data_IF_473379323619
#
_entry.id   IF_473379323619
#
_cell.length_a   1.000
_cell.length_b   1.000
_cell.length_c   1.000
_cell.angle_alpha   90.00
_cell.angle_beta   90.00
_cell.angle_gamma   90.00
#
_symmetry.space_group_name_H-M   'P 1'
#
loop_
_entity.id
_entity.type
_entity.pdbx_description
1 polymer ?
#
# COMPACT_ATOMS: atom_id res chain seq x y z
N UNK A 1 -9.27 -57.43 2.46
CA UNK A 1 -8.83 -56.75 1.18
C UNK A 1 -9.63 -55.38 0.73
N UNK A 2 -11.17 -55.13 1.77
CA UNK A 2 -12.46 -54.20 1.20
C UNK A 2 -11.27 -52.76 1.61
N UNK A 3 -11.28 -52.55 2.73
CA UNK A 3 -10.37 -51.34 2.81
C UNK A 3 -9.26 -50.69 1.89
N UNK A 4 -8.70 -51.49 1.41
CA UNK A 4 -7.67 -51.26 0.51
C UNK A 4 -8.02 -50.70 -0.69
N UNK A 5 -9.51 -51.20 -0.87
CA UNK A 5 -10.03 -50.71 -2.50
C UNK A 5 -10.93 -49.25 -2.20
N UNK A 6 -11.19 -48.94 -0.88
CA UNK A 6 -12.01 -48.06 0.09
C UNK A 6 -11.23 -46.42 0.13
N UNK A 7 -9.52 -47.07 0.52
CA UNK A 7 -8.74 -46.40 0.44
C UNK A 7 -8.23 -45.60 -1.31
N UNK A 8 -8.12 -46.49 -2.12
CA UNK A 8 -7.32 -46.61 -3.24
C UNK A 8 -9.03 -45.34 -4.06
N UNK A 9 -10.29 -45.35 -4.25
CA UNK A 9 -10.87 -44.98 -4.48
C UNK A 9 -10.77 -42.94 -4.19
N UNK A 10 -10.83 -43.37 -2.62
CA UNK A 10 -10.77 -42.20 -2.00
C UNK A 10 -9.53 -41.34 -2.43
N UNK A 11 -8.02 -41.81 -2.49
CA UNK A 11 -7.15 -41.31 -2.54
C UNK A 11 -7.08 -40.69 -4.57
N UNK A 12 -7.64 -41.75 -5.36
CA UNK A 12 -8.06 -41.27 -6.42
C UNK A 12 -8.95 -39.87 -7.13
N UNK A 13 -9.69 -39.85 -6.22
CA UNK A 13 -11.04 -39.12 -6.24
C UNK A 13 -10.12 -37.87 -5.45
N UNK A 14 -9.93 -37.35 -4.23
CA UNK A 14 -8.91 -36.45 -3.94
C UNK A 14 -8.08 -36.52 -4.56
N UNK A 15 -7.16 -36.43 -5.18
CA UNK A 15 -5.53 -36.56 -6.42
C UNK A 15 -6.52 -35.96 -7.41
N UNK A 16 -7.60 -36.01 -8.25
CA UNK A 16 -8.75 -35.38 -8.77
C UNK A 16 -8.76 -34.31 -8.34
N UNK A 17 -9.41 -33.82 -7.31
CA UNK A 17 -9.60 -33.34 -6.69
C UNK A 17 -8.60 -31.69 -6.38
N UNK A 18 -7.73 -32.50 -5.97
CA UNK A 18 -6.13 -31.35 -6.44
C UNK A 18 -5.92 -31.32 -7.63
N UNK A 19 -6.09 -32.13 -8.19
CA UNK A 19 -5.66 -31.47 -10.31
C UNK A 19 -6.71 -30.40 -10.07
N UNK A 20 -7.60 -30.87 -9.99
CA UNK A 20 -8.65 -29.57 -10.43
C UNK A 20 -8.35 -28.11 -9.72
N UNK A 21 -7.95 -28.49 -8.58
CA UNK A 21 -7.50 -27.06 -7.87
C UNK A 21 -6.49 -25.98 -8.39
N UNK A 22 -5.40 -27.09 -8.95
CA UNK A 22 -3.83 -26.80 -9.26
C UNK A 22 -4.25 -26.04 -10.81
N UNK A 23 -4.76 -26.89 -11.74
CA UNK A 23 -5.28 -26.39 -12.84
C UNK A 23 -5.46 -24.97 -13.36
N UNK A 24 -6.54 -24.05 -12.28
CA UNK A 24 -6.76 -22.81 -11.60
C UNK A 24 -5.85 -21.83 -11.78
N UNK A 25 -4.81 -22.36 -10.84
CA UNK A 25 -3.54 -21.48 -10.63
C UNK A 25 -2.69 -21.97 -11.86
N UNK A 26 -2.61 -22.74 -12.79
CA UNK A 26 -1.40 -23.07 -13.95
C UNK A 26 -2.28 -21.75 -14.64
N UNK A 27 -3.55 -21.20 -15.49
CA UNK A 27 -3.58 -21.11 -15.55
C UNK A 27 -3.78 -19.72 -15.80
N UNK A 28 -4.02 -18.96 -14.47
CA UNK A 28 -3.75 -17.88 -13.61
C UNK A 28 -2.54 -17.59 -14.17
N UNK A 29 -1.54 -18.00 -13.58
CA UNK A 29 0.14 -17.88 -13.77
C UNK A 29 0.97 -17.54 -15.08
N UNK A 30 -0.16 -18.42 -16.01
CA UNK A 30 0.08 -18.21 -17.40
C UNK A 30 0.07 -16.90 -17.80
N UNK A 31 -1.37 -16.54 -17.21
CA UNK A 31 -1.70 -14.90 -17.90
C UNK A 31 -0.56 -14.21 -17.16
N UNK A 32 -0.39 -14.03 -16.01
CA UNK A 32 0.10 -13.06 -15.32
C UNK A 32 2.02 -13.01 -16.13
N UNK A 33 1.96 -14.33 -16.11
CA UNK A 33 3.20 -14.41 -17.28
C UNK A 33 3.53 -13.44 -18.34
N UNK A 34 2.20 -13.63 -19.04
CA UNK A 34 2.40 -12.86 -20.41
C UNK A 34 2.03 -11.30 -20.54
N UNK A 35 1.54 -10.87 -18.79
CA UNK A 35 1.26 -9.49 -18.71
C UNK A 35 2.71 -9.31 -18.18
N UNK A 36 3.56 -9.48 -17.41
CA UNK A 36 4.64 -9.21 -17.27
C UNK A 36 5.63 -9.37 -18.51
N UNK A 37 5.75 -10.30 -19.27
CA UNK A 37 6.36 -10.51 -20.61
C UNK A 37 6.10 -9.19 -21.37
N UNK A 38 4.77 -8.92 -21.46
CA UNK A 38 4.64 -7.34 -21.88
C UNK A 38 4.69 -6.13 -21.19
N UNK A 39 4.37 -6.14 -20.43
CA UNK A 39 5.18 -5.27 -19.12
C UNK A 39 6.58 -4.57 -19.24
N UNK A 40 7.31 -5.48 -19.63
CA UNK A 40 8.97 -5.15 -19.81
C UNK A 40 9.60 -4.88 -18.29
N UNK A 41 9.11 -4.94 -17.00
CA UNK A 41 8.77 -4.28 -15.85
C UNK A 41 8.45 -3.32 -14.92
N UNK A 42 7.07 -2.60 -16.20
CA UNK A 42 6.90 -1.15 -16.30
C UNK A 42 5.36 -2.00 -15.57
N UNK A 43 5.30 -1.61 -14.09
CA UNK A 43 4.13 -2.13 -13.41
C UNK A 43 2.51 -1.34 -13.90
N UNK A 44 2.73 -0.51 -14.12
CA UNK A 44 1.61 0.71 -14.97
C UNK A 44 0.64 -0.11 -16.29
N UNK A 45 1.89 -0.70 -17.00
CA UNK A 45 1.67 -1.32 -18.15
C UNK A 45 1.06 -2.87 -17.85
N UNK A 46 2.02 -3.08 -16.88
CA UNK A 46 1.02 -4.64 -16.28
C UNK A 46 -0.02 -4.36 -15.77
N UNK A 47 -0.46 -3.17 -14.93
CA UNK A 47 -2.09 -3.37 -14.52
C UNK A 47 -2.68 -2.98 -15.88
N UNK A 48 -2.45 -2.25 -16.38
CA UNK A 48 -3.37 -2.18 -17.85
C UNK A 48 -3.59 -3.04 -18.24
N UNK A 49 -2.75 -3.87 -18.51
CA UNK A 49 -3.01 -5.32 -20.12
C UNK A 49 -4.08 -6.29 -18.97
N UNK A 50 -3.18 -6.68 -17.30
CA UNK A 50 -4.06 -7.42 -16.68
C UNK A 50 -5.92 -6.66 -16.50
N UNK A 51 -5.89 -5.67 -16.33
CA UNK A 51 -7.23 -4.78 -16.22
C UNK A 51 -8.11 -4.97 -18.17
N UNK A 52 -7.22 -5.10 -19.01
CA UNK A 52 -7.87 -5.67 -20.01
C UNK A 52 -8.28 -6.95 -20.66
N UNK A 53 -7.71 -8.24 -20.09
CA UNK A 53 -7.89 -9.04 -20.02
C UNK A 53 -8.72 -10.02 -18.87
N UNK A 54 -9.17 -8.69 -17.82
CA UNK A 54 -10.25 -9.48 -16.60
C UNK A 54 -11.61 -9.82 -17.28
N UNK A 55 -12.03 -9.61 -18.35
CA UNK A 55 -13.18 -9.89 -18.70
C UNK A 55 -13.26 -10.91 -19.77
N UNK A 56 -12.05 -11.00 -20.34
CA UNK A 56 -11.70 -12.52 -21.39
C UNK A 56 -12.06 -13.68 -20.96
N UNK A 57 -12.30 -14.62 -21.94
CA UNK A 57 -12.24 -16.22 -21.58
C UNK A 57 -10.83 -16.83 -21.27
N UNK A 58 -10.26 -17.17 -20.77
CA UNK A 58 -8.81 -17.23 -20.37
C UNK A 58 -8.80 -18.96 -20.20
N UNK A 59 -9.97 -19.68 -19.36
CA UNK A 59 -9.85 -20.88 -19.49
C UNK A 59 -10.86 -21.74 -19.95
N UNK A 60 -10.74 -23.00 -20.50
CA UNK A 60 -12.41 -23.95 -21.10
C UNK A 60 -11.64 -24.84 -20.32
N UNK A 61 -12.45 -25.31 -18.85
CA UNK A 61 -12.58 -26.49 -17.87
C UNK A 61 -12.96 -27.90 -19.34
N UNK A 62 -12.42 -28.45 -19.79
CA UNK A 62 -13.06 -29.64 -20.40
C UNK A 62 -14.22 -29.71 -21.01
N UNK A 63 -14.29 -28.21 -22.17
CA UNK A 63 -15.08 -27.88 -23.20
C UNK A 63 -16.85 -27.48 -22.63
N UNK A 64 -16.92 -27.54 -21.19
CA UNK A 64 -17.73 -27.67 -20.22
C UNK A 64 -18.28 -26.01 -20.33
N UNK A 65 -17.37 -25.70 -19.85
CA UNK A 65 -17.00 -24.10 -18.93
C UNK A 65 -16.33 -23.37 -19.62
N UNK A 66 -17.02 -21.75 -19.70
CA UNK A 66 -16.07 -21.45 -20.18
C UNK A 66 -15.17 -19.95 -19.10
N UNK A 67 -14.43 -19.83 -18.31
CA UNK A 67 -14.10 -18.95 -17.30
C UNK A 67 -13.47 -18.12 -17.95
N UNK A 68 -13.48 -16.95 -17.27
CA UNK A 68 -13.06 -15.93 -17.68
C UNK A 68 -11.95 -15.26 -16.47
N UNK A 69 -10.70 -14.09 -17.04
CA UNK A 69 -9.40 -14.50 -16.07
C UNK A 69 -9.67 -13.94 -14.46
N UNK A 70 -10.52 -12.94 -13.95
CA UNK A 70 -11.23 -12.86 -13.02
C UNK A 70 -11.90 -14.00 -12.81
N UNK A 71 -12.83 -14.47 -13.17
CA UNK A 71 -13.09 -15.72 -12.22
C UNK A 71 -12.06 -17.05 -11.61
N UNK A 72 -11.18 -16.96 -12.74
CA UNK A 72 -10.20 -17.95 -12.70
C UNK A 72 -9.36 -17.67 -10.89
N UNK A 73 -8.98 -16.65 -11.50
CA UNK A 73 -7.98 -15.82 -10.45
C UNK A 73 -8.86 -16.01 -9.00
N UNK A 74 -10.07 -15.49 -8.72
CA UNK A 74 -10.80 -15.88 -7.74
C UNK A 74 -11.06 -17.41 -7.02
N UNK A 75 -10.58 -18.52 -7.99
CA UNK A 75 -10.67 -19.59 -7.95
C UNK A 75 -9.73 -19.80 -7.45
N UNK A 76 -8.12 -19.27 -7.69
CA UNK A 76 -6.67 -19.66 -7.18
C UNK A 76 -6.78 -19.73 -6.27
N UNK A 77 -5.48 -20.79 -6.24
CA UNK A 77 -5.20 -21.11 -4.25
C UNK A 77 -4.86 -19.42 -3.87
N UNK A 78 -5.60 -19.22 -2.74
CA UNK A 78 -4.55 -18.11 -2.16
C UNK A 78 -3.27 -18.35 -1.34
N UNK A 79 -2.43 -18.00 -2.39
CA UNK A 79 -1.31 -17.55 -1.96
C UNK A 79 -0.68 -16.98 -1.05
N UNK A 80 0.28 -17.14 -0.70
CA UNK A 80 1.13 -15.89 0.30
C UNK A 80 1.75 -14.95 -0.67
N UNK A 81 2.29 -13.39 0.21
CA UNK A 81 3.35 -12.45 -0.79
C UNK A 81 4.36 -13.28 -1.25
N UNK A 82 5.15 -14.45 -0.47
CA UNK A 82 6.47 -15.00 -0.29
C UNK A 82 5.70 -15.63 -2.14
N UNK A 83 5.10 -16.55 -2.54
CA UNK A 83 4.61 -17.00 -3.48
C UNK A 83 3.94 -15.99 -4.25
N UNK A 84 3.07 -15.28 -4.61
CA UNK A 84 2.70 -14.61 -5.17
C UNK A 84 3.37 -13.30 -5.69
N UNK A 85 4.14 -12.98 -5.03
CA UNK A 85 5.24 -11.80 -5.06
C UNK A 85 4.38 -10.46 -4.67
N UNK A 86 4.66 -9.39 -4.02
CA UNK A 86 4.12 -8.11 -3.43
C UNK A 86 5.14 -7.43 -2.88
N UNK A 87 5.11 -6.24 -2.67
CA UNK A 87 5.74 -5.43 -2.00
C UNK A 87 4.27 -5.01 -0.43
N UNK A 88 5.48 -5.86 0.77
CA UNK A 88 5.09 -5.41 1.48
C UNK A 88 5.08 -3.77 2.03
N UNK A 89 4.09 -2.69 2.03
CA UNK A 89 4.29 -1.37 2.24
C UNK A 89 4.19 -1.01 3.80
N UNK A 90 4.81 -0.42 4.74
CA UNK A 90 4.64 -0.40 5.53
C UNK A 90 4.48 1.60 5.70
N UNK A 91 3.72 2.08 5.40
CA UNK A 91 3.89 3.69 4.98
C UNK A 91 4.11 3.97 6.74
N UNK A 92 5.62 4.62 6.80
CA UNK A 92 5.75 5.22 8.11
C UNK A 92 5.16 6.55 8.06
N UNK A 93 4.21 7.43 9.16
CA UNK A 93 4.08 8.33 9.08
C UNK A 93 4.95 9.80 9.82
N UNK A 94 6.02 10.29 8.92
CA UNK A 94 6.63 11.22 8.83
C UNK A 94 6.09 12.53 10.22
N UNK A 95 6.15 12.84 11.28
CA UNK A 95 5.90 14.04 12.24
C UNK A 95 6.31 15.36 10.86
N UNK A 96 7.31 15.26 10.87
CA UNK A 96 7.99 16.52 9.97
C UNK A 96 6.99 16.64 8.77
N UNK A 97 6.40 16.02 7.93
CA UNK A 97 5.28 16.09 6.72
C UNK A 97 4.49 16.37 7.08
N UNK A 98 3.53 16.08 8.31
CA UNK A 98 2.42 16.58 8.89
C UNK A 98 2.65 17.68 9.09
N UNK A 99 3.73 18.55 9.94
CA UNK A 99 3.70 19.71 10.65
C UNK A 99 4.00 20.79 9.12
N UNK A 100 4.41 20.39 8.08
CA UNK A 100 5.10 20.71 6.94
C UNK A 100 3.46 21.61 5.74
N UNK A 101 3.07 19.56 5.99
CA UNK A 101 1.59 19.94 5.38
C UNK A 101 0.54 20.60 6.30
N UNK A 102 0.30 21.03 7.42
CA UNK A 102 -0.99 21.43 8.26
C UNK A 102 -0.42 22.89 8.15
N UNK A 103 0.93 23.87 7.67
CA UNK A 103 1.18 24.71 7.67
C UNK A 103 0.75 25.67 6.58
N UNK A 104 -0.17 26.94 6.62
CA UNK A 104 -0.16 27.87 5.78
C UNK A 104 0.59 28.65 5.34
N UNK A 105 0.82 28.68 3.70
CA UNK A 105 2.04 29.10 3.09
C UNK A 105 2.38 30.61 3.35
N UNK A 106 2.18 30.60 4.26
CA UNK A 106 2.61 32.23 4.91
C UNK A 106 4.13 32.51 5.02
N UNK A 107 4.33 32.45 3.79
CA UNK A 107 5.95 32.36 4.32
C UNK A 107 6.49 33.43 5.53
N UNK A 108 6.98 32.39 6.61
CA UNK A 108 7.62 32.72 8.06
C UNK A 108 8.75 34.06 7.46
N UNK A 109 8.61 35.45 7.84
CA UNK A 109 10.30 35.96 7.22
C UNK A 109 11.42 35.46 7.63
N UNK A 110 11.27 34.72 8.41
CA UNK A 110 12.55 33.84 9.48
C UNK A 110 12.15 31.81 8.97
N UNK A 111 11.60 31.68 8.43
CA UNK A 111 11.72 30.03 8.75
C UNK A 111 12.51 29.67 7.96
N UNK A 112 13.70 29.91 6.91
CA UNK A 112 15.42 28.88 7.20
C UNK A 112 15.75 29.30 8.14
N UNK A 113 15.38 30.23 9.15
CA UNK A 113 16.10 30.24 10.51
C UNK A 113 15.32 29.47 11.53
N UNK A 114 14.24 29.13 11.27
CA UNK A 114 13.23 27.85 12.06
C UNK A 114 14.03 26.93 12.11
N UNK A 115 13.95 26.15 10.88
CA UNK A 115 14.72 24.69 10.09
C UNK A 115 15.82 24.66 10.63
N UNK A 116 16.52 25.74 10.49
CA UNK A 116 18.28 25.81 11.07
C UNK A 116 18.63 25.12 12.62
N UNK A 117 17.89 25.64 13.23
CA UNK A 117 18.01 26.15 14.73
C UNK A 117 17.06 24.39 14.76
N UNK A 118 16.24 24.27 14.59
CA UNK A 118 15.11 22.94 14.67
C UNK A 118 16.49 21.72 14.29
N UNK A 119 16.70 21.58 13.22
CA UNK A 119 18.08 20.62 12.74
C UNK A 119 19.11 20.63 13.44
N UNK A 120 19.11 21.76 14.18
CA UNK A 120 20.89 21.58 15.17
C UNK A 120 20.50 21.26 16.58
N UNK A 121 19.43 21.98 17.23
CA UNK A 121 19.25 20.73 18.21
C UNK A 121 18.51 19.43 17.62
N UNK A 122 17.47 19.07 16.76
CA UNK A 122 17.55 17.80 16.66
C UNK A 122 18.43 16.63 16.79
N UNK A 123 19.82 16.98 15.70
CA UNK A 123 20.94 16.81 16.50
C UNK A 123 21.71 16.48 17.36
N UNK A 124 21.48 17.49 18.43
CA UNK A 124 21.99 17.07 19.85
C UNK A 124 21.04 17.17 20.72
N UNK A 125 20.08 16.82 21.22
CA UNK A 125 18.53 16.41 21.80
C UNK A 125 18.19 15.31 21.10
N UNK A 126 17.66 14.30 22.32
CA UNK A 126 16.66 13.43 22.41
C UNK A 126 15.22 13.70 22.41
N UNK A 127 15.16 15.10 22.70
CA UNK A 127 13.49 15.90 22.71
C UNK A 127 12.42 15.53 21.48
N UNK A 128 11.34 15.26 21.50
CA UNK A 128 10.14 15.03 20.97
C UNK A 128 10.60 16.45 19.37
N UNK A 129 10.15 16.05 17.80
CA UNK A 129 10.41 17.18 16.95
C UNK A 129 9.39 18.16 16.91
N UNK A 130 8.27 17.95 17.85
CA UNK A 130 7.08 18.80 18.12
C UNK A 130 7.34 19.94 19.34
N UNK A 131 8.52 19.21 20.65
CA UNK A 131 8.98 20.04 21.46
C UNK A 131 10.21 20.79 20.64
N UNK A 132 10.87 20.67 20.08
CA UNK A 132 12.18 21.19 19.43
C UNK A 132 11.65 22.43 18.31
N UNK A 133 10.80 21.93 17.71
CA UNK A 133 9.71 23.01 16.52
C UNK A 133 9.41 24.08 17.29
N UNK A 134 8.50 24.16 18.80
CA UNK A 134 8.29 25.19 19.67
C UNK A 134 9.28 25.78 20.02
N UNK A 135 10.14 25.09 20.58
CA UNK A 135 11.42 26.03 21.14
C UNK A 135 11.52 26.52 20.03
N UNK A 136 12.05 25.90 18.89
CA UNK A 136 12.76 26.95 17.51
C UNK A 136 11.85 28.03 17.33
N UNK A 137 10.23 27.99 17.38
CA UNK A 137 9.47 29.26 16.85
C UNK A 137 9.79 29.95 18.09
N UNK A 138 9.13 30.12 19.54
CA UNK A 138 9.63 30.67 20.03
C UNK A 138 11.16 31.78 20.55
N UNK A 139 11.91 31.22 19.60
CA UNK A 139 13.22 31.83 19.43
C UNK A 139 13.29 32.88 18.16
N UNK A 140 12.48 32.21 17.34
CA UNK A 140 12.98 33.03 16.17
C UNK A 140 11.51 34.23 15.93
N UNK A 141 10.47 33.80 16.98
CA UNK A 141 9.27 35.05 16.82
C UNK A 141 8.39 34.89 17.83
N UNK A 142 9.53 35.53 19.31
CA UNK A 142 8.12 35.40 20.97
C UNK A 142 7.48 36.40 20.24
N UNK A 143 7.09 36.96 19.49
CA UNK A 143 5.14 37.73 19.33
C UNK A 143 4.46 36.95 18.75
N UNK A 144 4.70 36.29 17.86
CA UNK A 144 3.74 35.28 16.44
C UNK A 144 2.99 34.69 17.60
N UNK A 145 1.87 33.97 17.58
CA UNK A 145 0.90 32.83 17.51
C UNK A 145 0.89 32.05 16.64
N UNK A 146 1.36 30.73 17.68
CA UNK A 146 1.26 29.52 16.78
C UNK A 146 0.62 28.73 15.40
N UNK A 147 -0.89 29.31 16.40
CA UNK A 147 -2.18 29.49 15.39
C UNK A 147 -2.93 30.03 14.29
N UNK A 148 -1.86 31.09 14.16
CA UNK A 148 -1.54 31.45 13.19
C UNK A 148 -1.22 30.85 11.83
N UNK A 149 -0.19 30.34 12.09
CA UNK A 149 0.29 29.62 11.28
C UNK A 149 -0.29 28.35 10.92
N UNK A 150 -1.10 27.52 11.89
CA UNK A 150 -2.00 26.21 11.71
C UNK A 150 -3.39 26.26 11.73
N UNK A 151 -3.47 27.67 11.67
CA UNK A 151 -5.58 27.89 11.19
C UNK A 151 -5.68 27.08 10.23
N UNK A 152 -5.22 26.15 9.46
CA UNK A 152 -6.12 25.72 7.86
C UNK A 152 -7.30 25.46 7.98
N UNK A 153 -8.33 25.49 7.03
CA UNK A 153 -9.56 25.69 6.90
C UNK A 153 -10.19 24.38 7.44
N UNK A 154 -9.28 23.11 7.23
CA UNK A 154 -9.29 21.73 8.42
C UNK A 154 -8.92 21.84 9.89
N UNK A 155 -8.26 22.58 10.22
CA UNK A 155 -7.89 22.77 11.48
C UNK A 155 -8.43 23.63 12.52
N UNK A 156 -9.44 24.49 11.46
CA UNK A 156 -10.06 25.84 11.97
C UNK A 156 -11.09 25.66 13.04
N UNK A 157 -11.91 24.32 13.55
CA UNK A 157 -12.49 23.88 14.74
C UNK A 157 -11.77 23.61 16.11
N UNK A 158 -10.69 23.15 15.49
CA UNK A 158 -9.81 23.24 16.83
C UNK A 158 -8.31 23.93 17.32
N UNK A 159 -8.21 24.64 16.25
CA UNK A 159 -7.00 26.18 16.47
C UNK A 159 -7.58 27.20 16.22
N UNK A 160 -8.26 27.56 17.12
CA UNK A 160 -8.93 29.18 17.17
C UNK A 160 -7.70 30.19 16.99
N UNK A 161 -7.91 31.55 16.33
CA UNK A 161 -6.96 32.38 16.35
C UNK A 161 -6.58 33.13 17.82
N UNK A 162 -7.52 32.84 19.04
CA UNK A 162 -7.22 33.24 20.02
C UNK A 162 -6.49 32.36 20.68
N UNK A 163 -6.20 30.98 20.25
CA UNK A 163 -5.05 30.00 20.88
C UNK A 163 -3.66 30.28 21.10
N UNK A 164 -3.12 29.95 21.51
CA UNK A 164 -1.33 30.51 22.57
C UNK A 164 -0.68 29.08 21.79
#
# INVERSE_FOLDING_TARGET
MRIKGAILTLAIALSLACLYQLSFTWVTYRVEQKAKDYANGDLKKEAYYLDSVSGKPVYNFLFLKKYTYKETKERMINLGLDLKGGMNVVLEVSVVDIVRACRISVMIPHSTRLFYWQKKWQKSSQDDYITLFGRAFEQVDPKAKLAVIFNTFELKDKVSLNSS
#
